data_IF_734016159373
#
_entry.id   IF_734016159373
#
_cell.length_a   1.000
_cell.length_b   1.000
_cell.length_c   1.000
_cell.angle_alpha   90.00
_cell.angle_beta   90.00
_cell.angle_gamma   90.00
#
_symmetry.space_group_name_H-M   'P 1'
#
loop_
_entity.id
_entity.type
_entity.pdbx_description
1 polymer ?
#
# COMPACT_ATOMS: atom_id res chain seq x y z
N UNK A 1 -6.31 1.46 -14.04
CA UNK A 1 -5.62 1.85 -13.06
C UNK A 1 -3.73 1.97 -14.30
N UNK A 2 -3.10 2.62 -14.53
CA UNK A 2 -1.79 2.76 -15.12
C UNK A 2 -0.83 2.58 -13.79
N UNK A 3 -0.15 1.39 -13.92
CA UNK A 3 0.96 0.49 -12.78
C UNK A 3 1.76 1.09 -12.53
N UNK A 4 2.57 2.08 -14.09
CA UNK A 4 3.65 2.74 -13.97
C UNK A 4 3.58 3.79 -13.44
N UNK A 5 2.60 4.64 -13.47
CA UNK A 5 1.96 5.66 -13.20
C UNK A 5 1.82 5.97 -11.20
N UNK A 6 0.97 4.34 -11.00
CA UNK A 6 1.02 4.48 -9.74
C UNK A 6 2.11 4.16 -8.76
N UNK A 7 3.19 3.41 -9.49
CA UNK A 7 4.65 2.86 -9.02
C UNK A 7 5.01 4.09 -8.49
N UNK A 8 4.81 4.57 -9.85
CA UNK A 8 5.60 6.84 -9.84
C UNK A 8 5.23 7.25 -8.46
N UNK A 9 3.61 7.46 -8.58
CA UNK A 9 3.26 8.40 -7.23
C UNK A 9 3.45 7.55 -5.96
N UNK A 10 3.05 6.64 -5.61
CA UNK A 10 4.23 5.02 -4.19
C UNK A 10 5.12 5.32 -4.14
N UNK A 11 5.73 6.07 -4.90
CA UNK A 11 7.32 6.20 -4.86
C UNK A 11 7.58 7.75 -4.32
N UNK A 12 6.94 8.88 -4.61
CA UNK A 12 7.30 9.78 -4.52
C UNK A 12 6.64 10.18 -3.13
N UNK A 13 4.91 9.75 -3.25
CA UNK A 13 4.31 10.30 -1.91
C UNK A 13 4.94 9.36 -0.89
N UNK A 14 5.98 8.46 -0.65
CA UNK A 14 6.35 7.35 0.51
C UNK A 14 6.81 8.80 1.55
N UNK A 15 5.71 8.40 2.62
CA UNK A 15 5.54 9.31 4.29
C UNK A 15 7.43 9.40 4.45
N UNK A 16 8.09 10.44 5.35
CA UNK A 16 8.86 10.19 5.70
C UNK A 16 9.07 9.86 7.10
N UNK A 17 10.01 9.34 7.94
CA UNK A 17 9.98 8.94 9.34
C UNK A 17 9.43 10.04 10.18
N UNK A 18 8.47 9.32 10.48
CA UNK A 18 7.90 10.97 11.52
C UNK A 18 6.65 11.47 11.29
N UNK A 19 5.92 11.03 10.03
CA UNK A 19 5.10 11.29 8.79
C UNK A 19 3.64 11.58 9.98
N UNK A 20 2.70 11.53 9.53
CA UNK A 20 1.11 11.66 10.57
C UNK A 20 1.08 10.03 10.42
N UNK A 21 0.45 10.25 11.39
CA UNK A 21 -0.27 8.07 11.07
C UNK A 21 -1.82 7.65 10.12
N UNK A 22 -1.92 9.24 9.65
CA UNK A 22 -3.10 9.02 8.46
C UNK A 22 -2.10 8.85 7.46
N UNK A 23 -1.60 10.07 7.15
CA UNK A 23 -0.86 9.84 5.90
C UNK A 23 -0.05 8.05 5.60
N UNK A 24 0.55 7.74 6.81
CA UNK A 24 1.21 6.24 6.66
C UNK A 24 0.00 5.19 6.11
N UNK A 25 -0.98 5.42 6.75
CA UNK A 25 -2.55 4.68 6.79
C UNK A 25 -2.91 4.95 5.05
N UNK A 26 -2.93 6.32 4.56
CA UNK A 26 -3.08 6.44 3.39
C UNK A 26 -2.16 5.69 2.14
N UNK A 27 -0.76 6.06 2.54
CA UNK A 27 0.11 5.32 1.95
C UNK A 27 -0.03 4.01 1.73
N UNK A 28 0.02 3.23 2.53
CA UNK A 28 -0.23 1.82 2.50
C UNK A 28 -1.27 1.46 2.49
N UNK A 29 -2.71 1.94 2.29
CA UNK A 29 -3.89 1.39 1.61
C UNK A 29 -3.92 1.64 0.01
N UNK A 30 -3.27 2.82 -0.88
CA UNK A 30 -2.56 2.99 -1.81
C UNK A 30 -1.93 1.86 -2.38
N UNK A 31 -0.95 1.64 -1.53
CA UNK A 31 -0.13 0.58 -1.80
C UNK A 31 -0.49 -0.81 -2.17
N UNK A 32 -1.55 -0.80 -0.79
CA UNK A 32 -2.47 -2.40 -1.02
C UNK A 32 -3.26 -2.78 -2.15
N UNK A 33 -3.70 -1.54 -2.54
CA UNK A 33 -4.97 -1.35 -3.54
C UNK A 33 -3.50 -1.97 -5.77
N UNK A 34 -3.16 -1.14 -5.33
CA UNK A 34 -1.95 -1.75 -6.42
C UNK A 34 -1.29 -3.50 -6.13
N UNK A 35 -1.33 -4.00 -5.39
CA UNK A 35 -0.80 -5.28 -5.36
C UNK A 35 -1.81 -6.16 -5.71
N UNK A 36 -3.43 -5.31 -4.84
CA UNK A 36 -4.36 -5.89 -5.64
C UNK A 36 -4.95 -6.59 -6.64
N UNK A 37 -4.28 -5.09 -7.40
CA UNK A 37 -4.83 -4.93 -9.14
C UNK A 37 -3.63 -5.81 -9.48
N UNK A 38 -1.57 -5.59 -9.31
CA UNK A 38 -1.47 -6.66 -9.98
C UNK A 38 -1.52 -8.13 -9.68
N UNK A 39 -2.11 -8.68 -8.64
CA UNK A 39 -2.85 -9.78 -8.28
C UNK A 39 -3.97 -10.33 -9.32
N UNK A 40 -4.82 -9.22 -9.65
CA UNK A 40 -6.08 -9.62 -10.59
C UNK A 40 -5.23 -9.85 -12.13
N UNK A 41 -4.51 -9.23 -12.44
CA UNK A 41 -3.64 -9.45 -13.86
C UNK A 41 -3.49 -10.87 -13.94
N UNK A 42 -3.45 -11.26 -13.07
CA UNK A 42 -2.83 -12.96 -12.99
C UNK A 42 -1.49 -12.65 -13.01
N UNK A 43 -1.04 -14.16 -13.08
CA UNK A 43 0.40 -14.63 -13.59
C UNK A 43 1.26 -14.73 -12.64
N UNK A 44 2.45 -15.62 -12.36
CA UNK A 44 3.29 -16.51 -11.35
C UNK A 44 3.21 -15.90 -10.28
N UNK A 45 3.30 -14.69 -10.05
CA UNK A 45 3.76 -13.96 -9.04
C UNK A 45 2.31 -13.25 -8.15
N UNK A 46 1.34 -13.73 -8.89
CA UNK A 46 -0.66 -13.31 -8.57
C UNK A 46 -1.10 -13.70 -6.98
N UNK A 47 0.25 -14.68 -6.66
CA UNK A 47 -0.26 -15.29 -4.80
C UNK A 47 0.45 -14.70 -4.18
N UNK A 48 2.03 -14.27 -4.59
CA UNK A 48 3.24 -12.90 -3.92
C UNK A 48 2.48 -11.58 -3.82
N UNK A 49 1.75 -11.20 -4.78
CA UNK A 49 1.02 -9.87 -4.49
C UNK A 49 0.11 -9.86 -4.12
N UNK A 50 -1.09 -11.07 -3.55
CA UNK A 50 -1.86 -10.76 -3.06
C UNK A 50 -1.55 -10.82 -1.23
N UNK A 51 -0.27 -11.75 -1.05
CA UNK A 51 0.60 -11.87 -0.23
C UNK A 51 0.44 -10.37 0.57
N UNK A 52 1.19 -9.10 -0.56
CA UNK A 52 2.04 -7.74 -0.16
C UNK A 52 0.82 -7.08 0.23
N UNK A 53 -0.65 -7.43 -0.93
CA UNK A 53 -1.26 -6.73 -0.66
C UNK A 53 -2.17 -6.36 0.95
N UNK A 54 -2.15 -7.91 1.17
CA UNK A 54 -2.80 -8.38 2.44
C UNK A 54 -1.62 -7.76 3.90
N UNK A 55 -0.27 -7.54 3.46
CA UNK A 55 0.27 -6.71 4.39
C UNK A 55 0.59 -5.67 4.67
N UNK A 56 0.15 -5.46 3.34
CA UNK A 56 0.27 -3.61 3.45
C UNK A 56 -0.70 -3.12 4.31
N UNK A 57 -1.91 -3.80 3.65
CA UNK A 57 -3.39 -3.29 4.81
C UNK A 57 -3.51 -3.32 6.11
N UNK A 58 -2.82 -4.58 7.03
CA UNK A 58 -2.72 -4.91 7.90
C UNK A 58 -1.57 -3.59 8.46
N UNK A 59 -0.92 -3.37 7.75
CA UNK A 59 -0.22 -2.09 7.97
C UNK A 59 -0.33 -0.71 8.08
N UNK A 60 -1.56 -0.55 7.30
CA UNK A 60 -2.75 0.80 6.93
C UNK A 60 -3.55 0.67 8.49
N UNK A 61 -3.94 -0.39 8.56
CA UNK A 61 -5.20 -0.68 9.98
C UNK A 61 -3.81 -0.13 11.07
N UNK A 62 -2.87 -0.67 11.46
CA UNK A 62 -1.84 -0.54 12.69
C UNK A 62 -1.59 0.69 12.62
N UNK A 63 -1.75 1.45 11.46
CA UNK A 63 -0.88 2.87 11.51
C UNK A 63 -2.18 3.81 11.68
N UNK A 64 -2.86 3.49 11.67
CA UNK A 64 -4.49 4.35 11.53
C UNK A 64 -5.51 4.20 12.97
N UNK A 65 -4.49 3.22 13.97
CA UNK A 65 -4.80 2.75 15.25
C UNK A 65 -4.30 3.36 15.52
N UNK A 66 -2.68 3.70 16.03
CA UNK A 66 -1.89 4.37 16.07
C UNK A 66 -1.88 5.59 16.36
N UNK A 67 -2.22 6.38 15.20
CA UNK A 67 -2.67 7.89 15.44
C UNK A 67 -3.81 8.62 15.95
N UNK A 68 -4.52 7.47 16.83
CA UNK A 68 -5.62 8.26 17.63
C UNK A 68 -5.54 7.74 19.35
N UNK A 69 -4.16 8.31 19.47
CA UNK A 69 -3.60 8.61 20.96
C UNK A 69 -3.36 9.72 21.15
#
# INVERSE_FOLDING_TARGET
MNVLIEMTALCLTRPARGADAEALAAWFAAKARLHEHLAGLGGPDSTRERELAAAAHRRALGAAAGGRR
#
